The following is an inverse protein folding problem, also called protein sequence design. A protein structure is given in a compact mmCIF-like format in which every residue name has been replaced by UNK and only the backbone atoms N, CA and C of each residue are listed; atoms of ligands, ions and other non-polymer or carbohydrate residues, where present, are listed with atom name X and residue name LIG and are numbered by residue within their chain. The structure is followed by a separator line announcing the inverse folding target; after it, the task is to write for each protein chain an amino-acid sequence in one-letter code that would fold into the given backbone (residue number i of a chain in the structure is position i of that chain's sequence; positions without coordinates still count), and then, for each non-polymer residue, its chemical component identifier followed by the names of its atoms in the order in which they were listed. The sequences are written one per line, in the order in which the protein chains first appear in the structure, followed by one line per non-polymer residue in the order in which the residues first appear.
data_IF_411318502447
#
_entry.id   IF_411318502447
#
_cell.length_a   1.000
_cell.length_b   1.000
_cell.length_c   1.000
_cell.angle_alpha   90.00
_cell.angle_beta   90.00
_cell.angle_gamma   90.00
#
_symmetry.space_group_name_H-M   'P 1'
#
loop_
_entity.id
_entity.type
_entity.pdbx_description
1 polymer ?
#
# COMPACT_ATOMS: atom_id res chain seq x y z
N UNK A 1 21.80 -7.66 11.27
CA UNK A 1 21.28 -6.95 11.96
C UNK A 1 20.29 -6.11 11.37
N UNK A 2 19.39 -6.03 11.51
CA UNK A 2 18.47 -5.08 10.90
C UNK A 2 19.21 -3.74 10.99
N UNK A 3 19.33 -2.76 9.99
CA UNK A 3 19.67 -1.39 10.29
C UNK A 3 18.48 -1.21 10.63
N UNK A 4 18.63 -0.03 11.91
CA UNK A 4 17.48 0.82 12.70
C UNK A 4 17.58 1.71 11.44
N UNK A 5 18.24 2.31 10.94
CA UNK A 5 18.48 3.53 10.14
C UNK A 5 17.47 2.90 8.88
N UNK A 6 17.70 2.01 8.12
CA UNK A 6 16.64 1.76 7.46
C UNK A 6 14.73 0.85 7.63
N UNK A 7 14.79 0.51 8.80
CA UNK A 7 13.67 0.60 9.62
C UNK A 7 13.05 2.07 9.41
N UNK A 8 13.93 3.32 10.15
CA UNK A 8 13.30 4.59 10.42
C UNK A 8 13.35 5.09 8.88
N UNK A 9 13.80 5.10 8.17
CA UNK A 9 13.51 5.43 6.40
C UNK A 9 12.75 4.51 5.93
N UNK A 10 12.21 3.61 5.85
CA UNK A 10 10.73 2.86 5.75
C UNK A 10 9.95 3.34 6.38
N UNK A 11 9.40 3.83 8.23
CA UNK A 11 8.99 4.74 8.79
C UNK A 11 8.42 5.66 8.05
N UNK A 12 9.18 6.48 7.76
CA UNK A 12 9.09 8.04 7.50
C UNK A 12 8.54 7.82 5.48
N UNK A 13 8.57 6.59 4.93
CA UNK A 13 8.08 6.40 3.76
C UNK A 13 6.29 6.05 3.96
N UNK A 14 6.23 5.44 4.80
CA UNK A 14 5.28 4.63 5.21
C UNK A 14 4.24 6.19 5.66
N UNK A 15 4.34 6.77 6.58
CA UNK A 15 3.65 7.87 7.24
C UNK A 15 3.59 9.37 5.90
N UNK A 16 4.59 9.53 5.47
CA UNK A 16 4.76 10.64 4.48
C UNK A 16 3.78 9.83 3.12
N UNK A 17 4.57 9.12 2.63
CA UNK A 17 3.43 8.68 1.17
C UNK A 17 2.65 7.31 1.78
N UNK A 18 2.59 6.24 1.97
CA UNK A 18 2.02 5.24 2.04
C UNK A 18 0.59 5.28 2.87
N UNK A 19 1.03 5.98 3.79
CA UNK A 19 -0.79 6.63 4.77
C UNK A 19 -1.86 7.26 3.50
N UNK A 20 -1.26 8.51 2.97
CA UNK A 20 -1.64 9.20 1.99
C UNK A 20 -2.27 8.70 0.69
N UNK A 21 -1.41 7.57 0.30
CA UNK A 21 -1.57 7.17 -1.18
C UNK A 21 -2.57 5.87 -0.99
N UNK A 22 -2.90 4.77 0.17
CA UNK A 22 -3.71 4.00 0.48
C UNK A 22 -4.83 4.77 0.79
N UNK A 23 -5.04 6.20 1.52
CA UNK A 23 -6.02 6.38 1.71
C UNK A 23 -6.45 6.86 0.47
N UNK A 24 -5.93 7.81 -0.23
CA UNK A 24 -6.73 7.89 -1.36
C UNK A 24 -6.90 6.74 -2.13
N UNK A 25 -6.26 5.68 -2.54
CA UNK A 25 -6.70 4.61 -3.26
C UNK A 25 -8.09 3.69 -2.78
N UNK A 26 -7.88 3.47 -1.04
CA UNK A 26 -9.10 3.17 -0.56
C UNK A 26 -10.38 4.11 -0.55
N UNK A 27 -10.44 5.15 -1.09
CA UNK A 27 -11.28 6.25 -1.23
C UNK A 27 -11.98 5.76 -2.02
N UNK A 28 -10.98 5.49 -3.99
CA UNK A 28 -11.86 5.06 -5.16
C UNK A 28 -12.18 3.08 -4.58
N UNK A 29 -11.61 2.51 -3.85
CA UNK A 29 -11.78 1.18 -4.23
C UNK A 29 -13.33 1.24 -3.54
N UNK A 30 -13.99 1.94 -2.47
CA UNK A 30 -14.92 1.47 -2.14
C UNK A 30 -16.14 2.50 -3.14
N UNK A 31 -15.66 3.02 -3.74
CA UNK A 31 -16.63 3.91 -4.72
C UNK A 31 -16.74 3.07 -6.00
N UNK A 32 -15.99 2.15 -6.25
CA UNK A 32 -15.60 1.29 -7.70
C UNK A 32 -15.93 -0.26 -6.88
N UNK A 33 -15.83 -0.66 -5.97
CA UNK A 33 -16.30 -2.21 -5.65
C UNK A 33 -17.76 -2.71 -6.09
N UNK A 34 -18.63 -1.47 -5.65
CA UNK A 34 -20.12 -2.03 -6.16
C UNK A 34 -20.28 -2.05 -7.29
N UNK A 35 -19.52 -1.41 -8.59
CA UNK A 35 -20.02 -1.54 -9.88
C UNK A 35 -18.58 -2.78 -10.36
N UNK A 36 -17.75 -3.01 -9.81
CA UNK A 36 -17.54 -5.00 -10.77
C UNK A 36 -18.49 -5.46 -10.54
N UNK A 37 -19.42 -5.47 -9.56
CA UNK A 37 -20.51 -6.72 -9.77
C UNK A 37 -21.28 -6.70 -11.21
N UNK A 38 -20.90 -5.77 -11.64
CA UNK A 38 -21.52 -5.03 -13.11
C UNK A 38 -21.00 -5.14 -13.83
N UNK A 39 -19.67 -4.86 -14.11
CA UNK A 39 -18.51 -4.80 -14.90
C UNK A 39 -17.35 -5.75 -14.98
N UNK A 40 -17.59 -6.79 -15.48
CA UNK A 40 -16.05 -7.96 -15.05
C UNK A 40 -14.76 -6.97 -15.73
N UNK A 41 -14.39 -6.17 -15.97
CA UNK A 41 -13.10 -5.85 -16.50
C UNK A 41 -12.94 -4.73 -15.75
N UNK A 42 -13.57 -4.23 -14.16
CA UNK A 42 -13.41 -3.14 -13.39
C UNK A 42 -12.41 -4.06 -11.74
N UNK A 43 -12.76 -5.28 -11.73
CA UNK A 43 -11.94 -6.28 -11.19
C UNK A 43 -10.60 -6.19 -11.02
N UNK A 44 -9.93 -5.94 -12.34
CA UNK A 44 -8.45 -5.86 -12.37
C UNK A 44 -8.34 -4.39 -11.98
N UNK A 45 -9.20 -3.15 -11.80
CA UNK A 45 -8.74 -2.26 -11.45
C UNK A 45 -8.93 -2.30 -10.00
N UNK A 46 -9.79 -2.79 -9.00
CA UNK A 46 -10.14 -2.76 -7.62
C UNK A 46 -8.86 -3.77 -7.32
N UNK A 47 -8.25 -5.01 -7.82
CA UNK A 47 -7.01 -5.38 -7.59
C UNK A 47 -6.13 -4.59 -7.57
N UNK A 48 -6.00 -3.74 -8.79
CA UNK A 48 -4.80 -3.01 -8.17
C UNK A 48 -4.98 -1.97 -7.43
N UNK A 49 -6.06 -1.13 -7.20
CA UNK A 49 -5.99 -0.37 -6.12
C UNK A 49 -5.89 -0.60 -4.85
N UNK A 50 -6.67 -2.31 -4.69
CA UNK A 50 -6.22 -3.12 -3.12
C UNK A 50 -4.35 -3.44 -3.51
N UNK A 51 -3.85 -3.41 -4.40
CA UNK A 51 -2.18 -3.37 -4.15
C UNK A 51 -1.66 -2.16 -3.57
N UNK A 52 -2.05 -1.54 -4.40
CA UNK A 52 -1.74 -0.59 -3.77
C UNK A 52 -2.54 0.29 -2.01
N UNK A 53 -3.14 -0.31 -1.95
CA UNK A 53 -3.51 0.33 -0.31
C UNK A 53 -3.02 -1.02 0.76
N UNK A 54 -2.40 -2.01 0.31
CA UNK A 54 -1.73 -2.85 1.28
C UNK A 54 -0.44 -2.16 0.58
N UNK A 55 0.19 -1.27 0.30
CA UNK A 55 1.30 -0.51 0.23
C UNK A 55 2.26 -0.08 1.15
N UNK A 56 0.99 0.50 2.65
CA UNK A 56 1.66 0.64 3.79
C UNK A 56 1.99 -0.70 4.74
N UNK A 57 1.22 -1.66 4.55
CA UNK A 57 1.76 -3.23 5.17
C UNK A 57 2.85 -3.93 4.65
N UNK A 58 3.54 -3.78 3.45
CA UNK A 58 4.35 -4.17 2.70
C UNK A 58 5.99 -3.09 3.47
N UNK A 59 5.45 -1.64 3.92
CA UNK A 59 6.27 -1.01 4.24
C UNK A 59 6.84 -0.77 5.56
N UNK A 60 5.46 -1.56 6.46
CA UNK A 60 5.72 -2.21 7.60
C UNK A 60 6.53 -3.28 7.52
N UNK A 61 6.24 -4.60 6.84
CA UNK A 61 6.76 -5.76 6.82
C UNK A 61 8.57 -5.59 6.45
N UNK A 62 8.86 -4.75 5.47
CA UNK A 62 10.40 -4.18 5.15
C UNK A 62 11.03 -3.40 6.43
N UNK A 63 9.82 -2.47 6.96
CA UNK A 63 10.67 -2.42 8.20
C UNK A 63 11.22 -3.30 9.54
N UNK A 64 10.08 -4.43 9.86
CA UNK A 64 10.49 -5.22 10.57
C UNK A 64 11.54 -6.26 10.13
N UNK A 65 11.56 -6.53 9.18
CA UNK A 65 12.14 -7.01 8.90
C UNK A 65 13.86 -6.45 8.28
N UNK A 66 14.02 -4.99 8.56
CA UNK A 66 15.27 -4.49 8.87
C UNK A 66 15.95 -4.50 7.18
N UNK A 67 14.78 -4.54 6.15
CA UNK A 67 15.64 -4.47 5.06
C UNK A 67 16.31 -3.89 4.17
N UNK A 68 17.13 -3.73 4.00
CA UNK A 68 18.15 -2.60 3.39
C UNK A 68 18.17 -2.47 2.04
N UNK A 69 17.78 -1.35 1.15
CA UNK A 69 18.11 -1.21 -0.36
C UNK A 69 18.93 -1.81 -1.09
N UNK A 70 19.19 -3.05 -0.76
CA UNK A 70 20.61 -3.46 -1.32
C UNK A 70 20.54 -4.98 -1.71
#
# INVERSE_FOLDING_TARGET
MGNVLFSILWLLILIFIGFWVASFAAGLYILIIPFTVCIEPLTGLTDFLLSVIQFPRYCAQAMMEGKGFN
#
